data_IF_464232860146
#
_entry.id   IF_464232860146
#
_cell.length_a   1.000
_cell.length_b   1.000
_cell.length_c   1.000
_cell.angle_alpha   90.00
_cell.angle_beta   90.00
_cell.angle_gamma   90.00
#
_symmetry.space_group_name_H-M   'P 1'
#
loop_
_entity.id
_entity.type
_entity.pdbx_description
1 polymer ?
#
# COMPACT_ATOMS: atom_id res chain seq x y z
N UNK A 1 -53.15 -63.71 32.19
CA UNK A 1 -52.19 -64.44 31.31
C UNK A 1 -52.07 -63.59 30.43
N UNK A 2 -51.54 -62.62 29.57
CA UNK A 2 -49.84 -62.60 30.45
C UNK A 2 -49.73 -61.24 28.85
N UNK A 3 -48.97 -60.09 29.42
CA UNK A 3 -48.99 -58.93 28.92
C UNK A 3 -47.81 -59.24 27.81
N UNK A 4 -48.10 -57.96 26.48
CA UNK A 4 -47.02 -57.37 26.41
C UNK A 4 -47.14 -56.35 25.56
N UNK A 5 -46.48 -55.14 26.19
CA UNK A 5 -46.42 -53.54 25.90
C UNK A 5 -45.00 -54.07 24.98
N UNK A 6 -44.68 -53.58 23.78
CA UNK A 6 -43.49 -53.15 23.26
C UNK A 6 -43.13 -51.72 23.12
N UNK A 7 -42.32 -51.40 24.04
CA UNK A 7 -41.49 -50.05 23.97
C UNK A 7 -40.67 -49.61 23.06
N UNK A 8 -41.23 -49.09 22.03
CA UNK A 8 -39.83 -48.71 21.11
C UNK A 8 -39.40 -47.55 21.72
N UNK A 9 -37.80 -47.52 22.18
CA UNK A 9 -36.91 -46.47 22.64
C UNK A 9 -36.33 -46.20 21.08
N UNK A 10 -36.63 -44.85 20.76
CA UNK A 10 -35.54 -44.16 19.57
C UNK A 10 -34.25 -43.44 19.73
N UNK A 11 -33.55 -44.10 19.52
CA UNK A 11 -32.46 -43.49 20.22
C UNK A 11 -32.14 -42.41 18.84
N UNK A 12 -32.18 -41.18 19.58
CA UNK A 12 -31.98 -39.70 18.71
C UNK A 12 -30.45 -39.67 18.47
N UNK A 13 -29.83 -40.36 17.77
CA UNK A 13 -28.34 -39.91 17.84
C UNK A 13 -28.11 -38.24 17.30
N UNK A 14 -27.53 -37.26 18.18
CA UNK A 14 -27.34 -35.90 17.77
C UNK A 14 -25.92 -36.40 16.88
N UNK A 15 -25.85 -36.43 15.46
CA UNK A 15 -24.47 -36.13 14.98
C UNK A 15 -23.78 -35.08 15.52
N UNK A 16 -22.85 -34.89 16.30
CA UNK A 16 -22.07 -33.68 16.51
C UNK A 16 -21.97 -33.18 15.36
N UNK A 17 -21.77 -31.95 15.03
CA UNK A 17 -21.42 -31.49 13.29
C UNK A 17 -20.29 -30.97 13.95
N UNK A 18 -19.02 -31.24 13.37
CA UNK A 18 -17.34 -31.34 14.37
C UNK A 18 -17.56 -29.91 13.06
N UNK A 19 -17.75 -28.66 13.01
CA UNK A 19 -17.59 -27.41 12.58
C UNK A 19 -15.81 -27.47 12.46
N UNK A 20 -15.39 -28.03 11.80
CA UNK A 20 -13.60 -27.50 11.46
C UNK A 20 -13.84 -26.17 11.35
N UNK A 21 -13.41 -25.37 12.69
CA UNK A 21 -12.69 -24.25 12.31
C UNK A 21 -11.44 -24.25 11.49
N UNK A 22 -11.46 -23.48 10.26
CA UNK A 22 -10.40 -23.63 9.23
C UNK A 22 -9.83 -22.10 9.74
N UNK A 23 -8.53 -21.97 10.26
CA UNK A 23 -7.81 -20.68 10.29
C UNK A 23 -7.99 -19.89 9.12
N UNK A 24 -8.68 -18.70 9.01
CA UNK A 24 -8.70 -18.09 7.61
C UNK A 24 -7.15 -17.72 7.85
N UNK A 25 -6.99 -17.96 6.30
CA UNK A 25 -5.49 -17.78 6.09
C UNK A 25 -5.32 -15.81 6.48
N UNK A 26 -4.69 -15.59 6.63
CA UNK A 26 -4.11 -14.24 6.73
C UNK A 26 -3.61 -13.97 5.29
N UNK A 27 -3.92 -13.54 4.35
CA UNK A 27 -3.45 -12.76 3.20
C UNK A 27 -2.84 -11.31 3.16
N UNK A 28 -1.50 -11.60 3.83
CA UNK A 28 -0.94 -10.07 4.19
C UNK A 28 -1.00 -9.25 2.57
N UNK A 29 -2.09 -8.19 2.74
CA UNK A 29 -1.74 -7.43 1.30
C UNK A 29 -0.56 -6.08 1.77
N UNK A 30 -0.16 -5.41 0.77
CA UNK A 30 1.03 -4.36 1.35
C UNK A 30 0.64 -3.05 0.66
N UNK A 31 0.84 -2.23 0.82
CA UNK A 31 0.66 -1.00 0.33
C UNK A 31 -0.14 0.17 0.73
N UNK A 32 0.56 1.42 0.14
CA UNK A 32 0.25 2.56 0.78
C UNK A 32 0.46 3.69 -0.39
N UNK A 33 0.33 4.72 -0.23
CA UNK A 33 -0.34 6.01 -1.48
C UNK A 33 1.22 6.72 -1.21
N UNK A 34 2.25 6.59 -2.22
CA UNK A 34 3.37 7.14 -2.06
C UNK A 34 3.60 8.71 -2.63
N UNK A 35 2.17 9.05 -3.34
CA UNK A 35 2.08 10.22 -4.00
C UNK A 35 0.97 10.87 -3.94
N UNK A 36 0.50 11.70 -3.60
CA UNK A 36 1.35 12.93 -2.58
C UNK A 36 2.04 11.82 -1.49
N UNK A 37 3.31 12.33 -0.63
CA UNK A 37 3.27 11.53 0.42
C UNK A 37 2.34 11.18 1.50
N UNK A 38 1.92 9.98 1.34
CA UNK A 38 1.21 9.50 3.01
C UNK A 38 1.75 10.08 4.08
N UNK A 39 1.59 9.81 5.23
CA UNK A 39 2.59 10.15 6.87
C UNK A 39 3.30 9.12 6.77
N UNK A 40 2.62 7.43 6.61
CA UNK A 40 3.63 6.39 6.66
C UNK A 40 4.78 6.65 5.61
N UNK A 41 5.14 7.29 4.30
CA UNK A 41 5.57 7.62 3.19
C UNK A 41 6.47 8.65 3.94
N UNK A 42 5.94 9.73 4.34
CA UNK A 42 7.09 10.48 5.12
C UNK A 42 7.78 10.79 6.46
N UNK A 43 7.50 9.53 7.11
CA UNK A 43 7.94 8.36 8.25
C UNK A 43 9.19 7.94 7.40
N UNK A 44 8.64 6.75 6.21
CA UNK A 44 10.32 5.78 5.40
C UNK A 44 10.88 6.72 4.53
N UNK A 45 10.52 8.16 4.00
CA UNK A 45 11.70 9.04 3.64
C UNK A 45 12.20 9.95 4.78
N UNK A 46 12.01 9.84 5.59
CA UNK A 46 12.66 10.36 6.98
C UNK A 46 12.38 12.25 6.85
N UNK A 47 11.26 12.51 6.46
CA UNK A 47 10.44 13.97 6.36
C UNK A 47 9.97 13.82 8.13
N UNK A 48 9.96 13.27 8.52
CA UNK A 48 8.80 13.19 10.00
C UNK A 48 9.33 12.08 10.87
N UNK A 49 9.99 12.45 12.47
CA UNK A 49 10.29 11.10 12.54
C UNK A 49 9.94 10.49 13.27
N UNK A 50 9.65 9.03 13.17
CA UNK A 50 8.56 8.60 13.06
C UNK A 50 9.37 6.87 13.93
N UNK A 51 8.46 5.66 14.42
CA UNK A 51 8.93 4.47 15.30
C UNK A 51 9.30 3.66 14.18
N UNK A 52 8.69 2.41 14.44
CA UNK A 52 8.83 1.41 13.11
C UNK A 52 8.18 1.55 12.03
N UNK A 53 7.38 2.27 11.56
CA UNK A 53 6.07 2.76 10.48
C UNK A 53 6.90 2.79 9.01
N UNK A 54 8.61 3.51 9.37
CA UNK A 54 9.30 4.08 8.57
C UNK A 54 10.11 2.65 8.04
N UNK A 55 9.96 1.61 8.32
CA UNK A 55 10.68 0.66 7.49
C UNK A 55 9.54 -0.52 7.30
N UNK A 56 8.20 -0.39 7.24
CA UNK A 56 7.55 -0.98 6.28
C UNK A 56 6.14 -0.11 6.22
N UNK A 57 5.97 1.13 4.96
CA UNK A 57 4.98 1.77 5.22
C UNK A 57 3.92 1.32 4.54
N UNK A 58 4.39 0.51 3.78
CA UNK A 58 2.87 -0.91 3.07
C UNK A 58 2.14 -1.70 4.44
N UNK A 59 2.62 -1.36 5.41
CA UNK A 59 2.14 -2.54 6.35
C UNK A 59 0.54 -1.92 7.64
N UNK A 60 0.19 -0.44 7.03
CA UNK A 60 -0.78 -0.32 7.48
C UNK A 60 -1.68 -0.78 7.28
N UNK A 61 -2.34 -2.59 7.59
CA UNK A 61 -3.57 -2.63 7.75
C UNK A 61 -4.47 -3.07 8.63
N UNK A 62 -5.80 -2.99 8.44
CA UNK A 62 -7.03 -2.97 9.80
C UNK A 62 -8.06 -3.79 8.88
N UNK A 63 -9.26 -3.73 10.11
CA UNK A 63 -10.47 -4.32 9.37
C UNK A 63 -10.84 -3.42 8.80
N UNK A 64 -11.59 -3.81 7.40
CA UNK A 64 -12.67 -2.60 6.78
C UNK A 64 -13.69 -1.79 7.56
N UNK A 65 -13.60 -0.57 7.05
CA UNK A 65 -14.70 0.40 8.05
C UNK A 65 -14.11 1.26 9.08
N UNK A 66 -12.71 1.32 8.94
CA UNK A 66 -11.62 1.94 10.04
C UNK A 66 -11.83 3.61 9.36
N UNK A 67 -11.49 4.66 10.19
CA UNK A 67 -11.57 6.15 9.79
C UNK A 67 -9.97 6.51 10.18
N UNK A 68 -9.40 6.12 10.80
CA UNK A 68 -8.40 5.76 11.44
C UNK A 68 -6.90 5.71 10.73
N UNK A 69 -5.87 6.63 10.52
CA UNK A 69 -4.69 6.83 9.86
C UNK A 69 -3.58 5.58 10.04
N UNK A 70 -3.83 5.05 11.40
CA UNK A 70 -3.13 3.87 11.24
C UNK A 70 -3.62 2.69 11.25
N UNK A 71 -4.86 2.08 10.67
CA UNK A 71 -5.50 0.81 10.34
C UNK A 71 -5.99 0.44 12.16
N UNK A 72 -6.01 1.31 12.87
CA UNK A 72 -6.17 0.83 14.05
C UNK A 72 -4.68 -0.17 14.91
N UNK A 73 -3.75 -0.42 13.95
CA UNK A 73 -2.78 -1.05 14.56
C UNK A 73 -1.68 0.30 15.58
N UNK A 74 -1.53 -0.33 17.12
CA UNK A 74 -1.15 0.53 18.02
C UNK A 74 0.58 1.02 18.21
N UNK A 75 0.54 -0.08 17.64
CA UNK A 75 2.33 0.44 16.53
C UNK A 75 2.50 1.32 15.84
N UNK A 76 1.60 1.65 15.13
CA UNK A 76 1.59 3.03 14.59
C UNK A 76 0.86 4.19 14.35
N UNK A 77 0.19 4.02 16.07
CA UNK A 77 -0.46 5.21 16.83
C UNK A 77 0.24 6.48 16.45
N UNK A 78 1.41 6.62 16.35
CA UNK A 78 1.76 7.98 15.67
C UNK A 78 1.04 8.84 14.20
N UNK A 79 0.85 7.79 13.72
CA UNK A 79 -0.02 8.30 12.10
C UNK A 79 -1.43 9.11 12.87
N UNK A 80 -2.10 8.73 13.41
CA UNK A 80 -3.27 9.43 14.43
C UNK A 80 -2.62 10.72 14.70
N UNK A 81 -1.62 10.61 15.66
CA UNK A 81 -0.95 12.10 15.74
C UNK A 81 -0.59 13.61 14.62
N UNK A 82 -1.67 14.14 15.00
CA UNK A 82 -1.61 15.49 14.24
C UNK A 82 -0.99 16.44 14.80
N UNK A 83 -0.26 16.25 16.25
CA UNK A 83 0.55 17.00 16.56
C UNK A 83 1.79 16.77 16.08
N UNK A 84 2.56 15.86 15.26
CA UNK A 84 3.45 15.35 14.67
C UNK A 84 3.54 16.67 13.35
N UNK A 85 4.51 17.28 13.33
CA UNK A 85 5.00 17.92 11.83
C UNK A 85 4.39 17.58 10.77
N UNK A 86 3.98 16.80 10.16
CA UNK A 86 3.15 16.14 8.80
C UNK A 86 3.00 17.45 7.83
N UNK A 87 4.38 17.35 7.05
CA UNK A 87 4.45 18.00 5.70
C UNK A 87 3.18 17.97 4.35
N UNK A 88 2.15 19.30 4.57
CA UNK A 88 0.96 19.35 4.04
C UNK A 88 1.69 19.16 2.65
N UNK A 89 1.32 18.79 1.37
CA UNK A 89 1.57 18.80 -0.27
C UNK A 89 0.79 19.83 -0.77
N UNK A 90 1.46 20.81 -1.78
CA UNK A 90 0.32 21.59 -1.90
C UNK A 90 -0.38 21.40 -3.13
N UNK A 91 -1.11 21.27 -3.62
CA UNK A 91 -2.21 20.94 -4.61
C UNK A 91 -3.18 22.16 -5.22
N UNK A 92 -3.76 21.92 -6.32
CA UNK A 92 -4.52 22.64 -6.59
C UNK A 92 -6.13 21.44 -6.54
N UNK A 93 -7.41 22.07 -6.98
CA UNK A 93 -8.86 21.15 -6.75
C UNK A 93 -8.61 19.89 -7.24
N UNK A 94 -7.87 19.49 -8.41
CA UNK A 94 -7.52 17.66 -8.73
C UNK A 94 -6.09 17.55 -8.71
N UNK A 95 -5.75 15.78 -8.12
CA UNK A 95 -4.87 15.69 -7.63
C UNK A 95 -5.24 14.41 -7.22
N UNK A 96 -3.88 13.77 -8.44
CA UNK A 96 -3.69 12.08 -8.56
C UNK A 96 -2.73 11.48 -7.52
N UNK A 97 -3.63 10.61 -7.02
CA UNK A 97 -3.18 10.31 -5.73
C UNK A 97 -2.32 8.41 -6.67
N UNK A 98 -0.99 8.54 -6.32
CA UNK A 98 -0.12 6.95 -6.69
C UNK A 98 -0.26 5.97 -5.10
N UNK A 99 -0.88 5.26 -5.29
CA UNK A 99 -0.66 3.97 -4.47
C UNK A 99 0.99 2.77 -4.99
N UNK A 100 1.81 2.46 -4.09
CA UNK A 100 2.62 1.54 -4.31
C UNK A 100 2.17 0.63 -3.60
N UNK A 101 1.92 -1.05 -4.46
CA UNK A 101 1.61 -2.08 -4.12
C UNK A 101 2.60 -3.36 -4.08
N UNK A 102 3.30 -3.82 -3.14
CA UNK A 102 4.02 -4.95 -2.56
C UNK A 102 4.05 -6.33 -2.59
N UNK A 103 2.38 -6.43 -2.55
CA UNK A 103 2.24 -7.79 -2.07
C UNK A 103 0.61 -7.49 -3.37
N UNK A 104 0.45 -8.07 -3.85
CA UNK A 104 -0.88 -7.83 -4.80
C UNK A 104 -2.21 -8.66 -4.60
N UNK A 105 -2.94 -8.11 -3.77
CA UNK A 105 -4.31 -8.85 -3.90
C UNK A 105 -5.26 -8.36 -4.51
N UNK A 106 -6.61 -9.39 -4.61
CA UNK A 106 -7.84 -8.83 -4.97
C UNK A 106 -8.25 -7.53 -4.47
N UNK A 107 -8.68 -6.84 -5.69
CA UNK A 107 -9.12 -5.65 -5.23
C UNK A 107 -10.48 -5.34 -5.15
N UNK A 108 -11.32 -5.06 -4.08
CA UNK A 108 -13.14 -4.61 -4.23
C UNK A 108 -12.76 -2.77 -5.21
N UNK A 109 -12.21 -2.03 -4.54
CA UNK A 109 -11.38 -1.11 -5.01
C UNK A 109 -10.78 0.23 -3.37
N UNK A 110 -11.40 1.16 -4.39
CA UNK A 110 -10.27 1.89 -3.32
C UNK A 110 -11.19 3.19 -3.13
N UNK A 111 -11.18 4.14 -1.89
CA UNK A 111 -12.17 4.97 -1.58
C UNK A 111 -11.05 5.99 -0.60
N UNK A 112 -11.50 7.33 -1.27
CA UNK A 112 -11.06 8.78 -0.82
C UNK A 112 -11.92 9.39 0.27
N UNK A 113 -11.82 9.82 1.41
CA UNK A 113 -12.17 10.64 2.43
C UNK A 113 -11.43 12.11 2.45
N UNK A 114 -12.49 12.78 3.23
CA UNK A 114 -11.98 13.88 3.92
C UNK A 114 -12.90 13.98 5.02
N UNK A 115 -12.72 14.22 6.18
CA UNK A 115 -13.28 13.78 7.43
C UNK A 115 -14.26 12.42 7.42
N UNK A 116 -15.54 13.03 6.98
CA UNK A 116 -16.40 11.72 7.07
C UNK A 116 -17.20 11.96 5.49
N UNK A 117 -16.35 12.79 4.78
CA UNK A 117 -17.25 12.79 3.19
C UNK A 117 -16.16 12.07 2.48
N UNK A 118 -16.98 10.61 1.58
CA UNK A 118 -16.37 10.59 0.50
C UNK A 118 -16.15 11.23 -0.53
N UNK A 119 -14.87 11.40 -0.89
CA UNK A 119 -14.61 12.80 -1.93
C UNK A 119 -14.49 11.22 -3.61
N UNK A 120 -14.07 10.61 -3.52
CA UNK A 120 -13.88 9.49 -4.92
C UNK A 120 -13.84 8.06 -4.63
N UNK A 121 -14.23 7.37 -5.70
CA UNK A 121 -14.37 5.52 -5.63
C UNK A 121 -14.23 5.20 -6.67
N UNK A 122 -12.93 4.25 -6.72
CA UNK A 122 -12.78 3.61 -7.77
C UNK A 122 -12.57 1.83 -7.61
N UNK A 123 -13.13 1.28 -8.15
CA UNK A 123 -13.32 -0.27 -8.59
C UNK A 123 -12.04 -1.01 -8.96
N UNK A 124 -12.08 -2.16 -8.03
CA UNK A 124 -10.80 -2.94 -8.11
C UNK A 124 -11.59 -4.32 -9.27
N UNK A 125 -12.71 -4.52 -9.98
CA UNK A 125 -12.86 -5.60 -10.30
C UNK A 125 -13.22 -6.49 -9.60
N UNK A 126 -12.75 -6.88 -8.55
CA UNK A 126 -11.90 -8.12 -7.90
C UNK A 126 -10.90 -8.78 -8.07
N UNK A 127 -9.73 -8.00 -8.83
CA UNK A 127 -8.76 -8.50 -9.28
C UNK A 127 -7.77 -7.79 -8.71
N UNK A 128 -6.67 -9.09 -8.55
CA UNK A 128 -5.26 -7.99 -8.58
C UNK A 128 -4.85 -6.86 -8.94
N UNK A 129 -4.31 -5.89 -8.54
CA UNK A 129 -4.01 -4.22 -9.24
C UNK A 129 -2.50 -4.47 -10.03
N UNK A 130 -1.82 -3.47 -10.96
CA UNK A 130 -0.85 -3.22 -10.55
C UNK A 130 -0.22 -2.95 -9.83
N UNK A 131 1.21 -3.19 -9.26
CA UNK A 131 2.50 -2.79 -8.53
C UNK A 131 1.77 -1.38 -8.07
N UNK A 132 1.73 -0.67 -9.65
CA UNK A 132 1.19 0.86 -9.21
C UNK A 132 -0.29 0.97 -9.73
N UNK A 133 -0.75 1.91 -8.94
CA UNK A 133 -2.34 2.31 -9.17
C UNK A 133 -2.27 3.92 -9.17
N UNK A 134 -2.31 4.61 -10.12
CA UNK A 134 -2.79 6.52 -9.78
C UNK A 134 -4.56 6.87 -10.05
N UNK A 135 -5.13 7.70 -8.94
CA UNK A 135 -6.34 7.83 -9.51
C UNK A 135 -6.68 9.26 -9.05
N UNK A 136 -6.86 10.08 -10.09
CA UNK A 136 -7.29 11.69 -10.18
C UNK A 136 -8.76 11.96 -9.21
N UNK A 137 -8.53 12.44 -8.30
CA UNK A 137 -9.43 12.78 -7.43
C UNK A 137 -9.79 14.40 -7.19
N UNK A 138 -10.84 14.38 -7.62
CA UNK A 138 -11.56 16.08 -7.96
C UNK A 138 -12.07 16.65 -6.01
N UNK A 139 -11.28 17.57 -5.85
CA UNK A 139 -10.93 18.22 -4.00
C UNK A 139 -11.56 20.05 -4.50
N UNK A 140 -12.59 20.34 -5.26
CA UNK A 140 -12.78 21.36 -5.55
C UNK A 140 -13.58 22.11 -4.72
N UNK A 141 -14.43 20.84 -3.87
CA UNK A 141 -15.15 21.27 -2.62
C UNK A 141 -14.25 21.59 -1.23
N UNK A 142 -13.10 21.36 -1.23
CA UNK A 142 -11.91 21.56 -0.48
C UNK A 142 -11.18 22.82 -0.43
N UNK A 143 -10.59 23.27 0.89
CA UNK A 143 -9.53 24.69 0.31
C UNK A 143 -8.41 24.56 1.78
N UNK A 144 -7.50 24.70 1.57
CA UNK A 144 -6.71 25.20 3.21
C UNK A 144 -5.71 24.19 3.88
N UNK A 145 -5.44 23.77 4.33
CA UNK A 145 -4.69 22.12 5.17
C UNK A 145 -6.08 21.53 5.60
N UNK A 146 -5.85 20.15 4.36
CA UNK A 146 -6.63 18.96 4.72
C UNK A 146 -5.64 17.75 4.90
N UNK A 147 -6.73 16.52 5.47
CA UNK A 147 -6.39 15.50 6.01
C UNK A 147 -7.54 14.57 5.14
N UNK A 148 -6.71 14.22 3.75
CA UNK A 148 -7.33 12.81 3.07
C UNK A 148 -6.81 11.62 3.39
N UNK A 149 -7.53 10.62 3.67
CA UNK A 149 -7.91 9.45 4.21
C UNK A 149 -8.13 8.79 2.76
N UNK A 150 -6.87 7.52 2.72
CA UNK A 150 -7.30 6.88 1.31
C UNK A 150 -6.74 5.51 2.03
N UNK A 151 -8.02 4.40 1.33
CA UNK A 151 -8.47 3.51 1.35
C UNK A 151 -8.53 2.37 0.43
N UNK A 152 -7.53 1.35 0.57
CA UNK A 152 -7.52 0.00 0.00
C UNK A 152 -8.76 -1.18 0.40
N UNK A 153 -9.37 -1.36 -0.31
CA UNK A 153 -10.03 -2.66 0.26
C UNK A 153 -9.92 -4.10 -0.64
N UNK A 154 -9.12 -4.37 0.31
CA UNK A 154 -9.07 -6.03 -0.28
C UNK A 154 -10.42 -7.03 -0.70
N UNK A 155 -10.49 -7.74 -1.86
CA UNK A 155 -11.13 -8.49 -2.00
C UNK A 155 -11.66 -9.81 -1.72
N UNK A 156 -10.05 -10.29 -0.98
CA UNK A 156 -10.47 -11.78 -0.36
C UNK A 156 -10.03 -12.09 1.49
N UNK A 157 -9.85 -10.79 1.44
CA UNK A 157 -9.47 -10.46 3.14
C UNK A 157 -11.06 -9.69 3.97
N UNK A 158 -10.80 -9.77 5.05
CA UNK A 158 -11.88 -8.54 5.76
C UNK A 158 -11.30 -7.22 5.89
N UNK A 159 -10.01 -7.22 5.59
CA UNK A 159 -8.91 -5.85 5.92
C UNK A 159 -8.87 -5.09 4.30
N UNK A 160 -8.54 -4.06 5.12
CA UNK A 160 -7.98 -3.14 4.19
C UNK A 160 -6.42 -1.72 4.40
N UNK A 161 -6.02 -1.55 3.56
CA UNK A 161 -4.69 -0.54 3.61
C UNK A 161 -5.44 0.90 3.72
N UNK A 162 -4.23 1.39 4.85
CA UNK A 162 -5.27 3.06 5.62
C UNK A 162 -3.46 4.01 5.29
N UNK A 163 -4.15 4.65 4.55
CA UNK A 163 -3.14 6.09 3.84
C UNK A 163 -3.75 6.82 4.09
N UNK A 164 -3.78 8.23 5.35
CA UNK A 164 -3.43 9.65 5.25
C UNK A 164 -2.48 10.44 4.88
N UNK A 165 -3.02 11.53 3.93
CA UNK A 165 -2.06 12.23 2.73
C UNK A 165 -2.50 13.83 3.90
N UNK A 166 -1.52 14.62 3.86
CA UNK A 166 -1.27 15.97 4.34
C UNK A 166 -1.69 16.75 3.37
N UNK A 167 -2.63 17.74 2.83
CA UNK A 167 -2.53 18.40 1.95
C UNK A 167 -2.60 19.99 2.21
N UNK A 168 -2.44 20.90 1.35
CA UNK A 168 -2.94 22.18 0.99
C UNK A 168 -3.30 22.67 -0.18
N UNK A 169 -4.63 22.56 0.06
CA UNK A 169 -5.98 22.65 -1.14
C UNK A 169 -5.93 23.88 -1.47
N UNK A 170 -6.11 24.22 -2.73
CA UNK A 170 -5.78 25.59 -2.94
C UNK A 170 -5.12 26.70 -2.79
N UNK A 171 -3.93 26.32 -2.18
CA UNK A 171 -2.86 26.96 -1.87
C UNK A 171 -2.06 26.85 -3.73
N UNK A 172 -2.32 28.12 -4.09
CA UNK A 172 -1.31 27.94 -5.01
C UNK A 172 -0.74 27.34 -5.98
N UNK A 173 -0.60 26.59 -6.61
CA UNK A 173 0.91 25.80 -7.28
C UNK A 173 1.46 26.78 -7.98
N UNK A 174 2.89 26.99 -7.18
CA UNK A 174 3.71 27.37 -8.80
C UNK A 174 3.53 26.25 -9.98
N UNK A 175 3.55 26.58 -10.99
CA UNK A 175 3.23 25.81 -12.15
C UNK A 175 3.46 24.51 -12.18
N UNK A 176 2.60 23.25 -12.10
CA UNK A 176 3.21 22.16 -12.15
C UNK A 176 4.71 22.09 -13.70
N UNK A 177 5.72 21.86 -13.21
CA UNK A 177 6.64 21.07 -14.26
C UNK A 177 5.77 20.30 -14.82
N UNK A 178 5.40 20.05 -15.34
CA UNK A 178 4.99 19.46 -16.38
C UNK A 178 6.39 19.37 -17.31
N UNK A 179 7.58 18.66 -16.93
CA UNK A 179 8.02 17.75 -17.17
C UNK A 179 7.14 16.75 -18.28
N UNK A 180 6.80 17.03 -19.26
CA UNK A 180 6.43 16.64 -20.58
C UNK A 180 7.91 15.23 -20.85
N UNK A 181 8.33 13.99 -20.41
CA UNK A 181 9.04 13.38 -21.41
C UNK A 181 9.33 13.88 -22.44
N UNK A 182 10.79 14.56 -23.04
CA UNK A 182 10.58 14.75 -24.43
C UNK A 182 10.15 12.95 -25.25
N UNK A 183 9.07 13.75 -26.36
CA UNK A 183 9.00 12.95 -27.29
C UNK A 183 10.21 12.17 -27.92
N UNK A 184 11.03 10.96 -27.47
CA UNK A 184 11.64 10.04 -28.34
C UNK A 184 10.86 9.18 -28.97
N UNK A 185 10.58 9.40 -30.45
CA UNK A 185 10.31 8.69 -31.47
C UNK A 185 11.03 7.42 -31.37
N UNK A 186 10.97 6.33 -30.63
CA UNK A 186 11.52 5.41 -30.92
C UNK A 186 10.53 3.83 -30.61
N UNK A 187 9.97 3.62 -31.83
CA UNK A 187 9.46 2.34 -31.58
C UNK A 187 9.33 1.19 -30.91
N UNK A 188 8.45 0.26 -29.92
CA UNK A 188 8.29 -0.63 -28.99
C UNK A 188 9.07 -2.02 -30.12
N UNK A 189 10.39 -2.58 -29.66
CA UNK A 189 9.81 -3.87 -29.50
C UNK A 189 9.40 -4.48 -28.28
N UNK A 190 8.80 -5.15 -28.64
CA UNK A 190 7.97 -6.32 -27.85
C UNK A 190 9.14 -7.24 -27.06
N UNK A 191 8.91 -7.19 -25.58
CA UNK A 191 9.97 -7.64 -25.00
C UNK A 191 9.02 -8.84 -24.13
N UNK A 192 9.69 -9.55 -25.20
CA UNK A 192 9.92 -11.37 -24.32
C UNK A 192 10.73 -11.24 -22.92
N UNK A 193 10.24 -12.40 -22.38
CA UNK A 193 10.79 -12.84 -20.95
C UNK A 193 12.32 -13.13 -21.51
N UNK A 194 13.45 -12.86 -20.68
CA UNK A 194 14.57 -13.11 -20.68
C UNK A 194 14.99 -12.92 -19.10
N UNK A 195 15.36 -13.99 -18.08
CA UNK A 195 16.40 -14.22 -17.39
C UNK A 195 17.65 -13.75 -17.47
N UNK A 196 18.59 -13.32 -16.66
CA UNK A 196 20.07 -13.64 -16.91
C UNK A 196 20.39 -12.49 -15.61
N UNK A 197 21.29 -13.19 -14.80
CA UNK A 197 22.18 -13.20 -13.69
C UNK A 197 23.56 -12.98 -13.92
N UNK A 198 24.10 -12.07 -13.44
CA UNK A 198 25.51 -12.06 -13.38
C UNK A 198 26.35 -10.61 -13.69
N UNK A 199 26.09 -9.38 -13.46
CA UNK A 199 26.99 -8.61 -12.82
C UNK A 199 26.50 -7.25 -12.29
N UNK A 200 27.16 -6.91 -11.37
CA UNK A 200 26.48 -5.37 -10.61
C UNK A 200 26.55 -4.63 -11.56
N UNK A 201 25.01 -4.60 -11.60
CA UNK A 201 24.68 -3.59 -12.85
C UNK A 201 24.70 -1.89 -12.05
N UNK A 202 24.33 -0.41 -12.70
CA UNK A 202 24.46 0.13 -11.53
C UNK A 202 23.07 0.64 -11.15
N UNK A 203 23.13 0.87 -9.74
CA UNK A 203 21.39 1.18 -9.34
C UNK A 203 20.84 1.86 -9.97
N UNK A 204 19.77 1.78 -10.82
CA UNK A 204 18.66 2.70 -11.69
C UNK A 204 17.77 2.76 -10.48
N UNK A 205 17.01 4.12 -10.48
CA UNK A 205 16.10 4.93 -10.09
C UNK A 205 14.57 3.56 -11.27
N UNK A 206 13.63 3.50 -10.95
CA UNK A 206 12.43 2.54 -11.78
C UNK A 206 12.71 1.34 -11.82
N UNK A 207 13.94 0.64 -11.99
CA UNK A 207 14.63 -0.21 -11.80
C UNK A 207 13.65 -1.38 -10.98
N UNK A 208 13.41 -2.93 -11.32
CA UNK A 208 12.63 -4.18 -10.03
C UNK A 208 14.26 -4.62 -9.80
N UNK A 209 14.38 -4.92 -8.50
CA UNK A 209 15.70 -5.63 -8.33
C UNK A 209 14.93 -7.17 -7.58
N UNK A 210 14.94 -8.29 -7.66
CA UNK A 210 15.31 -9.28 -6.92
C UNK A 210 16.07 -9.85 -5.25
N UNK A 211 15.65 -10.13 -4.26
CA UNK A 211 16.34 -10.37 -3.19
C UNK A 211 17.54 -11.05 -3.64
N UNK A 212 18.97 -10.87 -3.36
CA UNK A 212 19.52 -11.37 -3.64
C UNK A 212 20.97 -10.74 -5.16
N UNK A 213 20.10 -9.71 -5.85
CA UNK A 213 20.32 -9.28 -7.00
C UNK A 213 21.66 -8.22 -5.97
N UNK A 214 22.79 -8.01 -6.97
CA UNK A 214 24.27 -7.21 -6.87
C UNK A 214 23.98 -5.88 -7.97
N UNK A 215 24.25 -4.44 -7.22
CA UNK A 215 24.33 -3.23 -7.83
C UNK A 215 25.48 -2.67 -7.40
N UNK A 216 25.60 -1.76 -8.47
CA UNK A 216 26.23 -0.23 -8.22
C UNK A 216 25.69 0.83 -8.02
N UNK A 217 26.41 1.52 -6.56
CA UNK A 217 25.66 3.12 -6.52
C UNK A 217 27.09 4.02 -5.86
N UNK A 218 27.37 4.72 -6.12
CA UNK A 218 28.16 6.34 -5.95
C UNK A 218 29.83 4.85 -5.50
N UNK A 219 30.09 3.86 -6.84
CA UNK A 219 31.09 3.40 -6.20
C UNK A 219 31.24 2.27 -5.21
N UNK A 220 30.66 2.03 -4.95
CA UNK A 220 30.03 0.44 -3.88
C UNK A 220 29.07 -0.14 -4.06
N UNK A 221 29.16 -1.86 -4.01
CA UNK A 221 28.84 -2.75 -4.17
C UNK A 221 27.42 -2.91 -3.36
N UNK A 222 26.11 -2.63 -3.44
CA UNK A 222 25.16 -3.09 -2.38
C UNK A 222 24.24 -4.41 -3.11
N UNK A 223 23.96 -5.63 -2.37
CA UNK A 223 23.04 -6.92 -2.25
C UNK A 223 21.78 -6.32 -2.05
N UNK A 224 20.75 -6.13 -2.63
CA UNK A 224 19.60 -6.41 -2.41
C UNK A 224 18.95 -7.34 -1.18
N UNK A 225 18.31 -6.75 -0.31
CA UNK A 225 17.74 -7.70 0.91
C UNK A 225 16.69 -8.04 0.47
N UNK A 226 15.43 -7.49 -0.11
CA UNK A 226 14.39 -7.38 -0.13
C UNK A 226 13.92 -7.37 -1.46
N UNK A 227 13.49 -8.15 -1.91
CA UNK A 227 12.51 -7.68 -3.39
C UNK A 227 11.72 -6.72 -3.66
N UNK A 228 12.05 -5.74 -4.21
CA UNK A 228 11.21 -4.27 -4.58
C UNK A 228 11.69 -3.60 -6.17
N UNK A 229 10.88 -2.35 -6.34
CA UNK A 229 10.70 -1.91 -7.63
C UNK A 229 11.38 -0.41 -6.58
N UNK A 230 12.83 0.29 -7.67
CA UNK A 230 13.23 1.95 -6.72
C UNK A 230 12.16 2.89 -7.10
N UNK A 231 10.84 3.22 -6.80
CA UNK A 231 9.98 3.68 -7.49
C UNK A 231 10.07 5.25 -6.81
N UNK A 232 11.18 5.50 -5.36
CA UNK A 232 11.46 6.88 -5.55
C UNK A 232 12.78 6.92 -5.74
N UNK A 233 13.50 8.01 -6.37
CA UNK A 233 14.92 8.12 -6.71
C UNK A 233 15.55 8.22 -5.40
N UNK A 234 15.64 8.48 -4.15
CA UNK A 234 15.75 8.16 -3.04
C UNK A 234 15.99 7.30 -2.22
N UNK A 235 15.25 6.02 -2.84
CA UNK A 235 15.57 4.12 -2.51
C UNK A 235 17.10 3.88 -2.77
N UNK A 236 17.74 4.85 -2.64
CA UNK A 236 19.88 4.56 -3.23
C UNK A 236 20.20 3.40 -2.30
N UNK A 237 20.91 2.70 -2.86
CA UNK A 237 21.20 1.84 -1.83
C UNK A 237 22.01 2.35 -0.66
N UNK A 238 22.64 3.59 -0.59
CA UNK A 238 23.24 4.04 0.52
C UNK A 238 21.68 4.38 1.62
N UNK A 239 20.86 5.06 0.91
CA UNK A 239 20.16 5.17 2.09
C UNK A 239 18.92 4.78 2.51
N UNK A 240 18.70 3.46 1.80
CA UNK A 240 17.87 2.19 2.46
C UNK A 240 17.99 0.82 2.80
N UNK A 241 18.94 1.13 4.29
CA UNK A 241 19.73 -0.09 4.79
C UNK A 241 18.36 -1.39 4.65
N UNK A 242 17.52 -1.11 4.69
CA UNK A 242 16.48 -2.27 5.41
C UNK A 242 16.20 -2.95 3.48
N UNK A 243 16.39 -2.52 2.54
CA UNK A 243 16.54 -2.72 1.53
C UNK A 243 17.42 -3.61 0.44
N UNK A 244 18.68 -2.91 0.95
CA UNK A 244 19.95 -3.27 0.31
C UNK A 244 21.05 -3.11 1.39
N UNK A 245 22.20 -4.22 1.45
CA UNK A 245 23.88 -4.27 2.63
C UNK A 245 24.94 -3.97 1.55
N UNK A 246 25.77 -3.25 1.97
CA UNK A 246 27.13 -3.05 0.85
C UNK A 246 27.28 -3.87 1.07
N UNK A 247 28.29 -4.38 0.48
CA UNK A 247 29.07 -5.69 -0.11
C UNK A 247 30.75 -5.78 -0.44
#
# INVERSE_FOLDING_TARGET
MTNRVLSIIGTATLVPCLQVVLPMANAYAHGFVSSPPSRQAQCAQGAVQCGAIKYEPQSVEGPKGLTSCNGGLGQFAELNDDSKPWRPTPVGNTVSFTWTNTALHRTVGWEYYIGATKVAGFDGNNVPPGATVTHTVNLSGFSGRQKLLAIWLIGDTPNAFYSCVDLQVGGGQPPTSTTTPPAGTTTPPAGTTTTVPAAASAWAAGATYAAGDTVTYNGKTYRCLQAHTAYDPTWTPAATPALWKET
#
